data_IF_546706079135
#
_entry.id   IF_546706079135
#
_cell.length_a   1.000
_cell.length_b   1.000
_cell.length_c   1.000
_cell.angle_alpha   90.00
_cell.angle_beta   90.00
_cell.angle_gamma   90.00
#
_symmetry.space_group_name_H-M   'P 1'
#
loop_
_entity.id
_entity.type
_entity.pdbx_description
1 polymer ?
#
# COMPACT_ATOMS: atom_id res chain seq x y z
N UNK A 1 3.08 -6.45 -23.86
CA UNK A 1 2.18 -6.19 -22.57
C UNK A 1 1.60 -4.92 -21.99
N UNK A 2 0.52 -5.19 -22.45
CA UNK A 2 -0.85 -3.86 -22.16
C UNK A 2 -0.79 -3.93 -20.45
N UNK A 3 -0.53 -2.77 -19.78
CA UNK A 3 -0.10 -2.57 -18.82
C UNK A 3 -1.31 -2.24 -17.58
N UNK A 4 -2.38 -1.89 -19.18
CA UNK A 4 -3.83 -1.20 -18.15
C UNK A 4 -4.11 -2.39 -17.99
N UNK A 5 -4.73 -3.09 -18.83
CA UNK A 5 -5.51 -4.40 -18.71
C UNK A 5 -5.53 -5.55 -17.42
N UNK A 6 -3.85 -5.66 -16.40
CA UNK A 6 -3.60 -6.13 -15.54
C UNK A 6 -4.19 -4.99 -14.48
N UNK A 7 -4.72 -4.32 -14.41
CA UNK A 7 -5.23 -3.63 -12.74
C UNK A 7 -6.56 -4.52 -12.50
N UNK A 8 -6.63 -4.24 -10.81
CA UNK A 8 -7.69 -4.65 -10.46
C UNK A 8 -8.60 -3.47 -10.58
N UNK A 9 -9.86 -4.07 -10.92
CA UNK A 9 -11.19 -3.31 -10.27
C UNK A 9 -11.67 -3.01 -9.44
N UNK A 10 -11.62 -2.27 -8.50
CA UNK A 10 -12.38 -1.66 -7.57
C UNK A 10 -13.63 -1.12 -7.55
N UNK A 11 -14.24 -1.63 -6.46
CA UNK A 11 -15.49 -0.42 -6.09
C UNK A 11 -15.35 0.53 -5.06
N UNK A 12 -16.22 1.77 -5.48
CA UNK A 12 -16.36 2.89 -5.02
C UNK A 12 -15.81 2.64 -3.66
N UNK A 13 -17.05 1.82 -2.63
CA UNK A 13 -16.46 1.38 -1.47
C UNK A 13 -15.27 0.82 -0.88
N UNK A 14 -14.45 -0.05 -1.55
CA UNK A 14 -13.01 -0.28 -1.48
C UNK A 14 -12.09 1.24 -1.57
N UNK A 15 -12.48 1.83 -2.41
CA UNK A 15 -11.77 3.05 -2.16
C UNK A 15 -11.89 4.30 -1.99
N UNK A 16 -13.12 4.18 -0.96
CA UNK A 16 -13.03 5.30 0.18
C UNK A 16 -12.62 4.61 1.55
N UNK A 17 -12.72 3.47 1.67
CA UNK A 17 -12.13 2.52 2.49
C UNK A 17 -10.68 2.94 2.42
N UNK A 18 -10.23 2.73 1.40
CA UNK A 18 -8.66 2.75 0.87
C UNK A 18 -8.21 3.94 1.30
N UNK A 19 -8.86 5.13 0.80
CA UNK A 19 -8.71 6.58 1.48
C UNK A 19 -8.90 6.80 2.80
N UNK A 20 -9.86 6.21 3.70
CA UNK A 20 -9.66 6.11 4.91
C UNK A 20 -9.02 6.15 5.63
N UNK A 21 -8.08 4.66 5.27
CA UNK A 21 -6.79 3.80 5.71
C UNK A 21 -5.70 4.69 5.43
N UNK A 22 -5.76 5.55 4.21
CA UNK A 22 -4.10 6.94 3.65
C UNK A 22 -4.66 7.68 4.87
N UNK A 23 -5.77 8.27 5.04
CA UNK A 23 -5.81 9.50 6.33
C UNK A 23 -5.64 8.95 8.00
N UNK A 24 -5.96 7.61 8.34
CA UNK A 24 -5.49 7.36 9.52
C UNK A 24 -3.57 6.89 9.86
N UNK A 25 -3.08 6.85 8.55
CA UNK A 25 -1.68 6.17 8.63
C UNK A 25 -0.53 7.94 7.97
N UNK A 26 -1.52 8.70 7.89
CA UNK A 26 -0.75 9.55 7.29
C UNK A 26 -0.10 10.77 8.45
N UNK A 27 1.49 10.97 8.86
CA UNK A 27 1.87 11.40 9.97
C UNK A 27 2.55 10.76 10.82
N UNK A 28 1.78 9.39 10.87
CA UNK A 28 1.99 8.29 11.86
C UNK A 28 3.46 7.75 11.94
N UNK A 29 4.01 7.69 12.97
CA UNK A 29 5.22 6.73 13.20
C UNK A 29 4.91 5.48 14.12
N UNK A 30 5.72 4.56 14.08
CA UNK A 30 5.50 3.19 14.25
C UNK A 30 4.61 2.76 13.64
N UNK A 31 4.54 2.21 12.55
CA UNK A 31 2.96 2.13 11.85
C UNK A 31 3.62 1.06 10.74
N UNK A 32 2.85 0.24 10.87
CA UNK A 32 2.78 -1.07 9.79
C UNK A 32 1.66 -1.21 8.80
N UNK A 33 1.62 -0.64 7.81
CA UNK A 33 0.49 -0.84 6.36
C UNK A 33 -0.59 -2.09 6.74
N UNK A 34 -1.55 -1.68 6.88
CA UNK A 34 -2.33 -2.77 6.92
C UNK A 34 -2.98 -3.48 5.64
N UNK A 35 -2.34 -2.94 4.49
CA UNK A 35 -3.42 -2.82 2.86
C UNK A 35 -2.64 -4.01 2.46
N UNK A 36 -3.50 -4.26 1.71
CA UNK A 36 -2.90 -6.14 0.91
C UNK A 36 -2.14 -5.39 -0.33
N UNK A 37 -0.93 -6.44 -0.01
CA UNK A 37 -0.13 -6.71 -1.19
C UNK A 37 -0.63 -7.47 -2.63
N UNK A 38 -1.56 -8.23 -2.51
CA UNK A 38 -1.81 -9.22 -3.10
C UNK A 38 -1.77 -8.83 -4.58
N UNK A 39 -2.61 -8.20 -4.95
CA UNK A 39 -2.62 -7.31 -6.50
C UNK A 39 -1.78 -6.65 -7.16
N UNK A 40 -0.42 -6.23 -6.28
CA UNK A 40 0.62 -5.88 -6.87
C UNK A 40 1.69 -6.58 -7.83
N UNK A 41 2.52 -6.10 -8.75
CA UNK A 41 2.67 -6.73 -9.96
C UNK A 41 3.88 -7.60 -8.87
N UNK A 42 4.37 -8.75 -9.40
CA UNK A 42 5.79 -8.88 -9.33
C UNK A 42 7.16 -7.62 -9.34
N UNK A 43 7.88 -7.69 -8.40
CA UNK A 43 9.17 -6.68 -8.58
C UNK A 43 8.63 -5.33 -8.05
N UNK A 44 7.29 -4.76 -7.78
CA UNK A 44 6.44 -3.70 -7.06
C UNK A 44 7.31 -3.37 -5.30
N UNK A 45 7.99 -2.12 -5.70
CA UNK A 45 8.28 -2.01 -3.64
C UNK A 45 7.42 -1.69 -2.96
N UNK A 46 7.21 -2.06 -1.95
CA UNK A 46 6.01 -1.21 -1.58
C UNK A 46 6.53 -1.22 0.08
N UNK A 47 5.75 -0.13 0.90
CA UNK A 47 6.39 0.06 2.19
C UNK A 47 5.78 -1.17 3.70
N UNK A 48 6.68 -1.49 3.76
CA UNK A 48 7.10 -2.73 5.15
C UNK A 48 6.27 -2.10 6.90
N UNK A 49 6.74 -1.12 6.71
CA UNK A 49 6.92 -0.56 7.80
C UNK A 49 7.22 0.86 8.35
N UNK A 50 7.23 1.68 9.31
CA UNK A 50 7.88 3.13 9.82
C UNK A 50 7.98 3.33 10.87
N UNK A 51 9.54 3.44 11.23
CA UNK A 51 9.75 3.23 12.53
C UNK A 51 9.25 4.22 13.46
N UNK A 52 10.29 4.54 14.71
CA UNK A 52 9.90 5.43 16.07
C UNK A 52 10.45 7.21 15.60
N UNK A 53 11.76 6.35 14.72
CA UNK A 53 12.13 7.80 14.04
C UNK A 53 11.72 8.26 12.63
N UNK A 54 10.59 7.96 12.08
CA UNK A 54 10.13 8.48 11.09
C UNK A 54 10.89 7.28 9.70
N UNK A 55 11.70 6.38 9.99
CA UNK A 55 12.67 5.94 8.96
C UNK A 55 11.59 4.48 8.24
N UNK A 56 11.49 4.61 7.11
CA UNK A 56 10.91 3.83 6.13
C UNK A 56 11.46 2.43 5.47
N UNK A 57 10.81 1.62 5.86
CA UNK A 57 11.42 0.49 5.07
C UNK A 57 10.52 -0.22 4.28
N UNK A 58 11.49 -0.41 2.95
CA UNK A 58 10.61 -1.20 2.18
C UNK A 58 11.02 -2.59 1.41
N UNK A 59 10.08 -3.11 1.15
CA UNK A 59 10.56 -4.86 0.62
C UNK A 59 10.10 -4.96 -0.95
N UNK A 60 10.30 -5.42 -1.61
CA UNK A 60 10.22 -5.89 -3.02
C UNK A 60 9.03 -7.26 -2.89
N UNK A 61 8.01 -7.07 -3.71
CA UNK A 61 6.91 -8.50 -3.99
C UNK A 61 7.62 -9.18 -4.53
N UNK A 62 7.69 -10.14 -4.36
CA UNK A 62 8.21 -11.49 -5.12
C UNK A 62 6.69 -11.93 -6.14
#
# INVERSE_FOLDING_TARGET
>A
MDRLSQRKISTPEEYEEACALRLKAYGAKSFEPSGSIEHMAPGTYYLKEIDESYRRTYVVKE
#
